data_IF_936821769822
#
_entry.id   IF_936821769822
#
_cell.length_a   1.000
_cell.length_b   1.000
_cell.length_c   1.000
_cell.angle_alpha   90.00
_cell.angle_beta   90.00
_cell.angle_gamma   90.00
#
_symmetry.space_group_name_H-M   'P 1'
#
loop_
_entity.id
_entity.type
_entity.pdbx_description
1 polymer ?
#
# COMPACT_ATOMS: atom_id res chain seq x y z
N UNK A 1 -5.30 0.72 19.55
CA UNK A 1 -4.62 0.71 17.96
C UNK A 1 -4.94 -0.55 17.27
N UNK A 2 -5.25 -0.27 16.25
CA UNK A 2 -6.36 -1.40 15.12
C UNK A 2 -5.59 -1.91 14.01
N UNK A 3 -5.54 -3.26 14.22
CA UNK A 3 -5.02 -4.02 13.36
C UNK A 3 -4.95 -3.32 11.98
N UNK A 4 -5.60 -2.72 11.66
CA UNK A 4 -5.98 -1.82 10.09
C UNK A 4 -4.83 -0.51 10.25
N UNK A 5 -4.74 0.38 11.08
CA UNK A 5 -3.90 0.90 11.81
C UNK A 5 -2.30 0.54 11.43
N UNK A 6 -1.99 -0.59 12.19
CA UNK A 6 -0.60 -1.24 12.06
C UNK A 6 -0.52 -1.58 10.77
N UNK A 7 -1.29 -2.22 9.97
CA UNK A 7 -1.03 -2.63 8.66
C UNK A 7 -0.71 -1.51 7.67
N UNK A 8 -1.51 -0.35 7.70
CA UNK A 8 -1.12 0.84 7.16
C UNK A 8 0.01 1.07 6.80
N UNK A 9 1.45 1.43 7.70
CA UNK A 9 2.81 1.80 7.66
C UNK A 9 3.47 0.38 6.85
N UNK A 10 3.23 -0.91 7.10
CA UNK A 10 3.66 -2.02 6.54
C UNK A 10 3.02 -2.21 4.77
N UNK A 11 2.02 -2.31 4.62
CA UNK A 11 1.56 -1.42 3.55
C UNK A 11 2.37 -0.64 1.78
N UNK A 12 2.40 0.22 2.99
CA UNK A 12 3.17 1.75 2.42
C UNK A 12 4.75 0.88 2.54
N UNK A 13 5.78 0.50 3.39
CA UNK A 13 6.56 0.29 3.35
C UNK A 13 6.85 -1.13 1.96
N UNK A 14 5.97 -1.88 1.97
CA UNK A 14 6.37 -3.24 1.11
C UNK A 14 5.91 -2.57 -0.54
N UNK A 15 4.87 -1.24 -0.57
CA UNK A 15 4.48 -1.05 -1.75
C UNK A 15 6.15 -0.63 -2.60
N UNK A 16 6.44 0.35 -1.64
CA UNK A 16 8.20 1.21 -1.77
C UNK A 16 8.36 0.18 -2.32
N UNK A 17 9.34 -0.32 -1.73
CA UNK A 17 10.14 -1.65 -1.75
C UNK A 17 9.85 -2.74 -2.94
N UNK A 18 8.12 -3.01 -3.69
CA UNK A 18 8.13 -3.53 -4.76
C UNK A 18 8.33 -2.71 -5.89
N UNK A 19 8.26 -1.38 -5.58
CA UNK A 19 8.01 -0.13 -6.77
C UNK A 19 9.37 -0.26 -7.20
N UNK A 20 10.26 0.20 -5.83
CA UNK A 20 11.76 0.52 -6.01
C UNK A 20 12.90 -0.53 -6.56
N UNK A 21 12.07 -2.14 -6.34
CA UNK A 21 12.52 -3.55 -7.38
C UNK A 21 11.89 -3.67 -8.80
N UNK A 22 11.06 -3.03 -9.30
CA UNK A 22 10.38 -3.07 -10.40
C UNK A 22 11.45 -2.24 -11.26
N UNK A 23 11.76 -0.73 -10.65
CA UNK A 23 12.50 0.12 -11.46
C UNK A 23 13.35 -0.17 -11.41
N UNK A 24 14.52 -1.21 -10.59
CA UNK A 24 16.34 -1.27 -10.96
C UNK A 24 15.79 -2.94 -11.92
N UNK A 25 14.73 -3.79 -11.35
CA UNK A 25 14.62 -4.60 -12.62
C UNK A 25 14.24 -4.13 -14.09
N UNK A 26 13.47 -3.01 -14.61
CA UNK A 26 13.31 -2.51 -15.66
C UNK A 26 15.02 -1.74 -16.16
N UNK A 27 15.39 -1.17 -15.17
CA UNK A 27 17.08 -0.53 -15.65
C UNK A 27 17.77 -1.74 -16.18
N UNK A 28 17.83 -2.79 -15.14
CA UNK A 28 18.92 -3.56 -15.48
C UNK A 28 18.49 -4.35 -16.68
N UNK A 29 17.41 -4.51 -17.12
CA UNK A 29 17.26 -5.06 -18.49
C UNK A 29 17.11 -3.85 -20.25
N UNK A 30 17.57 -2.94 -19.43
CA UNK A 30 17.80 -2.17 -20.80
C UNK A 30 16.34 -1.22 -20.96
N UNK A 31 15.22 -2.12 -20.22
CA UNK A 31 13.97 -1.45 -21.04
C UNK A 31 14.08 -0.32 -20.17
N UNK A 32 13.01 0.78 -21.14
CA UNK A 32 12.69 2.04 -20.42
C UNK A 32 11.40 2.08 -19.57
N UNK A 33 11.81 3.26 -18.35
CA UNK A 33 10.88 3.14 -17.32
C UNK A 33 9.18 2.64 -17.59
N UNK A 34 8.72 1.38 -17.14
CA UNK A 34 7.38 0.94 -17.45
C UNK A 34 6.57 2.49 -17.78
N UNK A 35 6.02 2.88 -18.32
CA UNK A 35 5.19 3.32 -18.54
C UNK A 35 3.87 3.67 -17.84
N UNK A 36 3.32 2.67 -16.97
CA UNK A 36 2.38 2.38 -15.67
C UNK A 36 3.22 2.05 -14.58
N UNK A 37 2.53 2.59 -13.89
CA UNK A 37 3.50 2.19 -12.24
C UNK A 37 2.12 1.42 -11.44
N UNK A 38 2.12 0.07 -11.59
CA UNK A 38 0.88 -0.54 -10.72
C UNK A 38 1.25 -0.76 -9.15
N UNK A 39 2.25 -0.60 -9.22
CA UNK A 39 2.30 -1.09 -7.64
C UNK A 39 1.85 0.81 -6.91
N UNK A 40 2.43 1.72 -6.75
CA UNK A 40 2.20 2.69 -6.27
C UNK A 40 0.52 3.03 -6.70
N UNK A 41 -0.09 2.22 -7.46
CA UNK A 41 -1.39 2.01 -7.55
C UNK A 41 -2.33 1.63 -6.40
N UNK A 42 -1.57 0.41 -7.11
CA UNK A 42 -1.86 -0.92 -6.21
C UNK A 42 -1.83 -0.49 -4.28
N UNK A 43 -0.71 0.16 -3.75
CA UNK A 43 -0.51 0.26 -2.44
C UNK A 43 -2.00 1.45 -1.88
N UNK A 44 -1.79 2.72 -2.91
CA UNK A 44 -2.88 3.49 -3.03
C UNK A 44 -4.25 3.43 -2.29
N UNK A 45 -4.60 2.04 -3.42
CA UNK A 45 -5.93 1.12 -3.42
C UNK A 45 -6.00 0.41 -1.78
N UNK A 46 -4.74 -0.49 -1.75
CA UNK A 46 -4.87 -0.98 -0.41
C UNK A 46 -4.91 -0.06 0.72
N UNK A 47 -3.72 1.06 1.00
CA UNK A 47 -4.04 2.19 2.19
C UNK A 47 -5.49 2.55 2.03
N UNK A 48 -6.45 2.62 0.91
CA UNK A 48 -7.58 3.41 0.76
C UNK A 48 -8.57 2.40 1.60
N UNK A 49 -8.35 1.13 1.05
CA UNK A 49 -9.55 -0.15 1.95
C UNK A 49 -9.15 -0.36 3.30
N UNK A 50 -7.69 -0.07 3.61
CA UNK A 50 -7.20 -0.51 5.22
C UNK A 50 -7.80 1.26 5.81
N UNK A 51 -7.89 2.46 5.44
CA UNK A 51 -8.58 3.55 5.68
C UNK A 51 -10.49 3.49 5.98
N UNK A 52 -10.78 2.85 4.89
CA UNK A 52 -12.52 2.48 4.87
C UNK A 52 -12.58 1.54 6.21
N UNK A 53 -12.01 0.42 6.26
CA UNK A 53 -12.15 -0.59 6.97
C UNK A 53 -11.80 -0.04 8.62
N UNK A 54 -10.88 0.77 8.79
CA UNK A 54 -10.73 1.27 9.71
C UNK A 54 -11.93 1.96 10.59
N UNK A 55 -12.34 3.14 9.42
CA UNK A 55 -13.71 3.89 10.11
C UNK A 55 -14.65 3.29 10.01
N UNK A 56 -14.49 2.17 9.58
CA UNK A 56 -16.29 1.05 9.57
C UNK A 56 -16.17 0.65 10.62
N UNK A 57 -15.03 0.30 11.22
CA UNK A 57 -14.84 -1.12 13.09
C UNK A 57 -14.69 0.44 13.73
N UNK A 58 -13.88 1.26 13.90
CA UNK A 58 -14.56 2.70 14.83
C UNK A 58 -15.66 3.12 15.01
N UNK A 59 -16.23 3.30 13.81
CA UNK A 59 -17.93 3.86 13.86
C UNK A 59 -18.48 2.33 14.20
N UNK A 60 -18.99 1.08 14.22
CA UNK A 60 -19.70 0.40 14.68
C UNK A 60 -18.95 -0.21 15.47
N UNK A 61 -17.69 -0.54 16.23
CA UNK A 61 -17.55 -0.89 17.43
C UNK A 61 -16.41 -0.16 18.60
N UNK A 62 -17.26 1.08 18.68
CA UNK A 62 -16.17 2.14 19.71
C UNK A 62 -15.42 1.73 20.69
N UNK A 63 -15.85 0.85 21.48
CA UNK A 63 -15.48 0.66 22.74
C UNK A 63 -14.12 -0.62 22.36
N UNK A 64 -13.81 -1.30 21.23
CA UNK A 64 -12.49 -2.13 20.42
C UNK A 64 -11.36 -1.02 19.85
N UNK A 65 -11.81 -0.17 19.75
CA UNK A 65 -10.44 0.71 19.01
C UNK A 65 -9.39 1.31 19.80
#
# INVERSE_FOLDING_TARGET
>A
MCMFCAAIPTVAASGVALDSKQRKDAEKKGKAAPRIRPFPLLTAGAIFLLMLGSAYFHTRFPHLG
#
